data_IF_074295700324
#
_entry.id   IF_074295700324
#
_cell.length_a   1.000
_cell.length_b   1.000
_cell.length_c   1.000
_cell.angle_alpha   90.00
_cell.angle_beta   90.00
_cell.angle_gamma   90.00
#
_symmetry.space_group_name_H-M   'P 1'
#
loop_
_entity.id
_entity.type
_entity.pdbx_description
1 polymer ?
#
# COMPACT_ATOMS: atom_id res chain seq x y z
N UNK A 1 -5.37 17.86 6.62
CA UNK A 1 -4.07 18.58 6.42
C UNK A 1 -3.25 17.46 4.95
N UNK A 2 -2.15 17.82 4.27
CA UNK A 2 -1.97 16.89 3.29
C UNK A 2 -0.40 17.24 3.42
N UNK A 3 0.35 15.72 3.64
CA UNK A 3 1.77 15.86 4.01
C UNK A 3 2.30 14.98 2.82
N UNK A 4 3.26 15.63 2.18
CA UNK A 4 3.81 14.46 0.81
C UNK A 4 5.86 13.97 1.37
N UNK A 5 5.69 13.29 1.22
CA UNK A 5 7.01 12.27 1.41
C UNK A 5 7.54 11.75 0.18
N UNK A 6 8.54 12.56 -0.50
CA UNK A 6 9.34 12.65 -1.65
C UNK A 6 10.13 10.82 -1.63
N UNK A 7 9.95 10.16 -2.55
CA UNK A 7 10.47 8.74 -3.06
C UNK A 7 11.91 9.26 -2.52
N UNK A 8 12.36 8.18 -1.39
CA UNK A 8 13.70 8.06 -1.05
C UNK A 8 14.97 7.44 -1.79
N UNK A 9 14.04 6.67 -2.99
CA UNK A 9 14.99 5.52 -3.63
C UNK A 9 15.76 6.53 -4.85
N UNK A 10 17.25 6.69 -4.94
CA UNK A 10 16.93 7.66 -5.98
C UNK A 10 17.66 6.52 -7.12
N UNK A 11 17.21 5.32 -7.16
CA UNK A 11 17.34 4.58 -8.58
C UNK A 11 15.94 4.66 -9.36
N UNK A 12 15.05 5.33 -8.72
CA UNK A 12 13.81 5.27 -9.18
C UNK A 12 13.40 6.59 -9.87
N UNK A 13 13.21 6.75 -11.11
CA UNK A 13 13.58 7.96 -11.82
C UNK A 13 12.05 8.18 -11.57
N UNK A 14 11.10 7.78 -12.04
CA UNK A 14 9.79 7.94 -12.66
C UNK A 14 8.87 7.34 -11.16
N UNK A 15 8.58 7.61 -9.80
CA UNK A 15 7.87 6.76 -8.69
C UNK A 15 6.67 7.29 -8.79
N UNK A 16 5.69 6.00 -8.76
CA UNK A 16 4.54 5.77 -8.67
C UNK A 16 3.90 7.22 -7.13
N UNK A 17 3.09 6.95 -7.40
CA UNK A 17 2.53 8.56 -6.03
C UNK A 17 0.94 7.34 -5.32
N UNK A 18 1.21 7.38 -3.63
CA UNK A 18 0.77 6.49 -3.11
C UNK A 18 -0.74 7.55 -2.40
N UNK A 19 -1.50 7.22 -2.37
CA UNK A 19 -2.17 8.17 -1.42
C UNK A 19 -2.48 6.86 -0.05
N UNK A 20 -2.19 7.77 1.12
CA UNK A 20 -2.10 7.43 2.30
C UNK A 20 -3.20 7.78 3.06
N UNK A 21 -4.48 7.39 3.90
CA UNK A 21 -5.21 7.92 4.61
C UNK A 21 -5.38 7.38 6.11
N UNK A 22 -4.47 7.94 6.76
CA UNK A 22 -4.36 6.69 8.46
C UNK A 22 -3.69 8.57 9.16
N UNK A 23 -3.66 7.98 10.52
CA UNK A 23 -3.85 9.18 11.45
C UNK A 23 -2.54 9.77 11.64
N UNK A 24 -2.15 10.97 11.26
CA UNK A 24 -1.28 11.85 11.78
C UNK A 24 0.04 11.09 12.14
N UNK A 25 -0.54 10.56 13.59
CA UNK A 25 0.43 10.11 14.81
C UNK A 25 1.51 8.39 14.07
N UNK A 26 0.57 7.98 12.32
CA UNK A 26 1.28 7.19 12.02
C UNK A 26 2.03 7.38 10.71
N UNK A 27 2.30 8.48 10.45
CA UNK A 27 3.49 9.03 9.37
C UNK A 27 4.41 8.26 9.03
N UNK A 28 4.78 7.55 10.16
CA UNK A 28 6.00 6.34 10.06
C UNK A 28 6.21 5.33 8.62
N UNK A 29 4.73 5.04 8.63
CA UNK A 29 4.49 4.16 7.72
C UNK A 29 4.48 5.45 6.28
N UNK A 30 3.98 6.44 5.92
CA UNK A 30 4.30 7.31 4.93
C UNK A 30 6.05 6.78 4.42
N UNK A 31 6.34 7.16 5.67
CA UNK A 31 8.24 7.09 5.30
C UNK A 31 8.63 5.80 4.92
N UNK A 32 7.89 5.02 5.84
CA UNK A 32 8.61 3.44 4.52
C UNK A 32 8.11 3.00 3.38
N UNK A 33 6.72 3.56 3.20
CA UNK A 33 6.59 3.20 1.65
C UNK A 33 7.39 4.29 0.57
N UNK A 34 7.89 5.24 0.90
CA UNK A 34 8.63 6.20 0.42
C UNK A 34 10.29 5.72 0.59
N UNK A 35 10.85 5.00 1.24
CA UNK A 35 11.57 4.20 1.37
C UNK A 35 11.67 2.52 0.63
N UNK A 36 10.58 2.67 -0.06
CA UNK A 36 10.27 1.20 -0.62
C UNK A 36 10.04 2.14 -2.15
N UNK A 37 10.37 3.09 -2.43
CA UNK A 37 10.43 3.46 -3.99
C UNK A 37 9.12 4.78 -4.35
N UNK A 38 8.34 4.55 -3.80
CA UNK A 38 7.19 5.76 -3.99
C UNK A 38 7.07 7.04 -3.21
N UNK A 39 6.10 7.70 -4.44
CA UNK A 39 6.50 9.11 -3.78
C UNK A 39 4.63 8.82 -2.88
N UNK A 40 4.91 9.44 -1.68
CA UNK A 40 3.42 9.71 -0.92
C UNK A 40 2.91 10.77 -0.66
N UNK A 41 1.36 10.75 -0.66
CA UNK A 41 0.86 11.61 -0.13
C UNK A 41 -0.01 11.25 0.93
N UNK A 42 0.12 11.78 1.95
CA UNK A 42 -0.46 11.74 3.21
C UNK A 42 -2.12 12.39 3.53
N UNK A 43 -2.70 11.64 3.59
CA UNK A 43 -4.03 12.36 4.14
C UNK A 43 -4.60 12.30 5.80
N UNK A 44 -4.58 12.73 6.15
CA UNK A 44 -4.57 13.09 7.84
C UNK A 44 -5.85 12.71 7.99
N UNK A 45 -6.43 10.75 8.85
CA UNK A 45 -8.02 10.47 8.92
C UNK A 45 -7.70 9.53 10.14
N UNK A 46 -8.56 9.78 10.52
CA UNK A 46 -10.10 10.54 10.53
C UNK A 46 -10.44 11.66 9.96
N UNK A 47 -10.87 12.32 9.45
CA UNK A 47 -11.17 14.02 9.20
C UNK A 47 -11.86 14.23 10.55
N UNK A 48 -11.45 15.82 10.45
CA UNK A 48 -12.05 16.57 11.19
C UNK A 48 -13.21 16.49 10.97
N UNK A 49 -13.69 17.09 9.90
CA UNK A 49 -15.62 17.24 9.14
C UNK A 49 -15.46 16.15 7.87
N UNK A 50 -16.80 16.19 7.74
CA UNK A 50 -17.01 15.19 6.33
C UNK A 50 -16.65 16.13 5.09
N UNK A 51 -16.82 17.53 5.25
CA UNK A 51 -16.57 18.48 3.99
C UNK A 51 -14.80 18.44 3.42
N UNK A 52 -14.13 18.26 4.62
CA UNK A 52 -12.58 18.14 4.41
C UNK A 52 -12.00 17.19 4.06
N UNK A 53 -12.81 15.93 3.94
CA UNK A 53 -12.25 14.67 3.06
C UNK A 53 -12.31 15.14 1.50
N UNK A 54 -13.54 15.19 1.06
CA UNK A 54 -13.82 15.65 -0.30
C UNK A 54 -12.99 16.72 -0.78
N UNK A 55 -12.62 17.82 -0.62
CA UNK A 55 -12.06 18.75 -0.53
C UNK A 55 -10.59 18.73 -0.78
N UNK A 56 -10.17 17.60 0.02
CA UNK A 56 -8.47 16.93 0.02
C UNK A 56 -8.09 16.13 -0.73
N UNK A 57 -9.59 15.23 -0.88
CA UNK A 57 -9.15 14.24 -1.78
C UNK A 57 -9.03 14.76 -3.62
N UNK A 58 -9.82 15.82 -3.61
CA UNK A 58 -10.20 16.68 -5.01
C UNK A 58 -8.95 17.54 -5.11
N UNK A 59 -8.39 17.85 -4.28
CA UNK A 59 -6.88 19.01 -4.70
C UNK A 59 -5.67 18.06 -4.75
N UNK A 60 -6.03 16.84 -3.65
CA UNK A 60 -4.87 15.74 -3.98
C UNK A 60 -4.57 15.00 -5.46
N UNK A 61 -5.80 14.86 -5.85
CA UNK A 61 -6.21 14.27 -7.21
C UNK A 61 -5.98 14.84 -8.66
N UNK A 62 -5.91 16.11 -8.18
CA UNK A 62 -5.98 17.52 -9.62
C UNK A 62 -4.22 16.93 -9.45
N UNK A 63 -3.21 17.14 -8.78
CA UNK A 63 -2.10 16.84 -8.56
C UNK A 63 -1.83 15.48 -9.22
N UNK A 64 -2.20 14.63 -9.39
CA UNK A 64 -1.80 13.05 -9.83
C UNK A 64 -1.91 12.68 -11.16
N UNK A 65 -3.19 13.65 -11.96
CA UNK A 65 -3.66 13.51 -13.19
C UNK A 65 -2.35 13.00 -14.47
N UNK A 66 -1.03 13.10 -14.04
CA UNK A 66 0.56 12.86 -14.57
C UNK A 66 0.98 11.69 -14.40
N UNK A 67 0.73 10.91 -12.92
CA UNK A 67 1.21 9.85 -12.10
C UNK A 67 0.64 8.77 -12.43
N UNK A 68 0.92 7.15 -12.12
CA UNK A 68 0.24 6.15 -11.81
C UNK A 68 0.08 6.37 -10.39
N UNK A 69 -1.20 6.26 -10.10
CA UNK A 69 -0.68 5.97 -8.28
C UNK A 69 -2.24 4.78 -7.79
N UNK A 70 -1.92 4.19 -6.43
CA UNK A 70 -2.65 3.55 -5.60
C UNK A 70 -3.44 4.82 -4.39
N UNK A 71 -4.43 3.70 -4.04
CA UNK A 71 -4.76 4.00 -2.82
C UNK A 71 -4.26 3.23 -1.61
N UNK A 72 -4.71 3.85 -0.52
CA UNK A 72 -4.86 2.90 0.81
C UNK A 72 -4.79 3.04 2.43
N UNK A 73 -6.10 2.54 2.68
CA UNK A 73 -7.01 3.29 3.43
C UNK A 73 -6.46 2.38 4.84
N UNK A 74 -6.55 2.89 6.19
CA UNK A 74 -6.50 2.35 7.10
C UNK A 74 -8.14 2.52 8.13
N UNK A 75 -8.91 1.54 8.19
CA UNK A 75 -10.20 1.54 9.20
C UNK A 75 -10.99 3.13 8.61
N UNK A 76 -11.24 2.24 7.25
CA UNK A 76 -11.86 3.08 6.52
C UNK A 76 -13.61 3.07 6.64
N UNK A 77 -14.16 4.34 7.47
CA UNK A 77 -15.49 4.10 7.33
C UNK A 77 -16.64 4.02 6.30
N UNK A 78 -17.59 3.45 6.97
CA UNK A 78 -18.91 3.44 5.52
C UNK A 78 -19.29 4.85 5.20
N UNK A 79 -19.49 5.77 5.49
CA UNK A 79 -19.66 6.81 5.12
C UNK A 79 -18.48 7.74 3.87
N UNK A 80 -17.07 7.60 4.70
CA UNK A 80 -15.84 7.59 3.63
C UNK A 80 -15.67 6.70 3.16
N UNK A 81 -15.55 5.97 2.80
CA UNK A 81 -15.74 4.88 1.69
C UNK A 81 -16.15 5.51 0.52
N UNK A 82 -17.57 5.96 0.77
CA UNK A 82 -18.43 6.00 -0.37
C UNK A 82 -17.54 7.55 -0.89
N UNK A 83 -17.10 8.30 -0.22
CA UNK A 83 -16.47 10.01 -0.80
C UNK A 83 -14.84 9.13 -1.60
N UNK A 84 -14.65 8.10 -0.63
CA UNK A 84 -13.23 7.47 -1.35
C UNK A 84 -13.66 6.68 -2.55
N UNK A 85 -14.62 6.10 -2.68
CA UNK A 85 -14.98 5.59 -4.07
C UNK A 85 -15.43 6.48 -5.37
N UNK A 86 -16.28 6.66 -5.01
CA UNK A 86 -16.26 8.50 -5.61
C UNK A 86 -15.37 8.85 -6.62
N UNK A 87 -14.45 9.30 -5.50
CA UNK A 87 -13.77 10.09 -5.90
C UNK A 87 -12.10 8.97 -7.06
N UNK A 88 -11.98 8.09 -6.20
CA UNK A 88 -11.43 7.00 -6.63
C UNK A 88 -11.60 6.59 -8.14
N UNK A 89 -12.88 7.26 -8.30
CA UNK A 89 -13.38 6.35 -9.83
C UNK A 89 -13.57 7.59 -10.67
N UNK A 90 -13.24 8.49 -10.34
CA UNK A 90 -12.57 9.78 -11.11
C UNK A 90 -11.15 9.49 -11.72
N UNK A 91 -10.36 8.91 -11.13
CA UNK A 91 -8.87 9.10 -11.23
C UNK A 91 -8.51 8.17 -12.49
N UNK A 92 -8.32 8.47 -13.65
CA UNK A 92 -7.84 7.69 -14.96
C UNK A 92 -6.93 6.80 -14.49
N UNK A 93 -5.61 7.29 -14.11
CA UNK A 93 -4.46 6.69 -13.83
C UNK A 93 -3.92 5.88 -12.23
N UNK A 94 -5.39 6.04 -12.07
CA UNK A 94 -5.85 4.48 -10.65
C UNK A 94 -5.32 2.72 -10.81
N UNK A 95 -4.13 2.62 -10.37
CA UNK A 95 -4.07 1.16 -10.59
C UNK A 95 -4.28 0.13 -9.51
N UNK A 96 -4.33 0.76 -8.20
CA UNK A 96 -4.42 -0.50 -7.15
C UNK A 96 -5.34 0.38 -6.01
N UNK A 97 -5.98 -0.41 -5.32
CA UNK A 97 -6.62 -0.31 -4.18
C UNK A 97 -5.96 -1.00 -3.03
N UNK A 98 -5.72 -0.61 -1.59
CA UNK A 98 -5.48 -1.58 -0.21
C UNK A 98 -6.75 -0.78 0.63
N UNK A 99 -7.16 -1.68 1.26
CA UNK A 99 -8.14 -1.48 2.46
C UNK A 99 -7.52 -2.75 3.78
N UNK A 100 -7.13 -1.96 5.11
CA UNK A 100 -6.76 -2.53 6.01
C UNK A 100 -8.10 -1.98 7.27
N UNK A 101 -8.50 -3.51 7.61
CA UNK A 101 -9.97 -3.39 8.30
C UNK A 101 -10.97 -2.25 8.30
N UNK A 102 -11.58 -2.31 6.53
CA UNK A 102 -12.45 -0.93 6.52
C UNK A 102 -13.62 -1.92 7.63
N UNK A 103 -14.91 -0.90 7.58
CA UNK A 103 -16.28 -1.20 8.13
C UNK A 103 -17.51 -0.55 7.21
N UNK A 104 -17.27 -0.49 5.77
CA UNK A 104 -17.87 -0.17 4.73
C UNK A 104 -18.34 -1.43 3.89
N UNK A 105 -19.46 -1.33 3.16
CA UNK A 105 -19.58 -2.46 2.31
C UNK A 105 -18.74 -2.46 1.33
N UNK A 106 -18.75 -3.71 0.65
CA UNK A 106 -17.91 -4.34 -0.46
C UNK A 106 -17.93 -2.92 -1.75
N UNK A 107 -18.84 -2.74 -2.31
CA UNK A 107 -19.33 -1.91 -3.04
C UNK A 107 -18.70 -0.61 -3.56
N UNK A 108 -18.47 -0.42 -1.69
CA UNK A 108 -18.35 0.92 -1.79
C UNK A 108 -16.16 0.82 -1.74
N UNK A 109 -15.77 -0.64 -1.61
CA UNK A 109 -14.66 -0.55 -1.55
C UNK A 109 -13.81 -0.61 -2.87
N UNK A 110 -15.05 -1.07 -3.58
CA UNK A 110 -14.33 -1.96 -4.98
C UNK A 110 -14.74 -0.58 -6.62
N UNK A 111 -13.73 -0.32 -7.48
CA UNK A 111 -13.67 0.76 -8.50
C UNK A 111 -13.66 -0.20 -9.53
N UNK A 112 -14.59 0.00 -10.54
CA UNK A 112 -14.66 -0.33 -11.62
C UNK A 112 -13.63 0.33 -12.74
N UNK A 113 -12.76 -0.33 -13.43
CA UNK A 113 -12.01 0.30 -14.29
C UNK A 113 -12.94 0.34 -15.85
N UNK A 114 -12.21 0.83 -17.06
CA UNK A 114 -12.63 1.48 -17.98
C UNK A 114 -13.69 0.31 -18.92
N UNK A 115 -13.04 -0.97 -18.86
CA UNK A 115 -13.84 -2.06 -19.69
C UNK A 115 -14.29 -3.33 -18.75
N UNK A 116 -15.22 -2.21 -17.60
CA UNK A 116 -15.94 -3.00 -16.35
C UNK A 116 -15.44 -4.02 -15.55
N UNK A 117 -14.27 -4.33 -15.34
CA UNK A 117 -12.97 -4.94 -14.90
C UNK A 117 -12.64 -4.35 -13.70
N UNK A 118 -13.06 -4.41 -12.30
CA UNK A 118 -12.72 -4.21 -11.17
C UNK A 118 -10.98 -4.18 -11.00
N UNK A 119 -10.36 -3.01 -10.49
CA UNK A 119 -9.06 -2.96 -10.45
C UNK A 119 -8.56 -3.58 -9.06
N UNK A 120 -7.01 -3.98 -9.43
CA UNK A 120 -6.58 -4.99 -8.57
C UNK A 120 -6.38 -4.14 -6.83
N UNK A 121 -7.44 -4.72 -6.38
CA UNK A 121 -7.62 -4.61 -5.04
C UNK A 121 -7.25 -5.51 -4.19
N UNK A 122 -6.76 -5.48 -2.82
CA UNK A 122 -6.08 -5.63 -1.84
C UNK A 122 -7.09 -5.20 -0.62
N UNK A 123 -7.88 -6.44 0.22
CA UNK A 123 -8.36 -5.87 1.80
C UNK A 123 -8.04 -7.08 2.58
N UNK A 124 -7.56 -6.51 3.66
CA UNK A 124 -6.77 -7.00 4.74
C UNK A 124 -8.08 -6.97 6.09
N UNK A 125 -8.32 -8.11 6.59
CA UNK A 125 -9.36 -7.96 7.46
C UNK A 125 -9.02 -8.67 8.95
N UNK A 126 -9.91 -8.18 9.85
CA UNK A 126 -9.71 -8.80 11.38
C UNK A 126 -10.28 -10.25 10.74
N UNK A 127 -10.37 -11.25 11.66
CA UNK A 127 -11.06 -12.65 11.32
C UNK A 127 -12.26 -11.95 12.28
N UNK A 128 -12.53 -10.80 12.88
CA UNK A 128 -13.89 -10.98 13.75
C UNK A 128 -14.79 -9.42 12.48
N UNK A 129 -14.02 -9.99 11.22
CA UNK A 129 -14.73 -9.39 9.97
C UNK A 129 -15.60 -10.17 9.03
N UNK A 130 -15.84 -11.46 9.41
CA UNK A 130 -16.32 -12.94 8.99
C UNK A 130 -17.42 -12.26 7.43
N UNK A 131 -18.46 -11.37 7.93
CA UNK A 131 -19.90 -10.98 7.14
C UNK A 131 -19.09 -10.49 5.90
N UNK A 132 -18.15 -9.51 5.86
CA UNK A 132 -17.38 -8.48 5.15
C UNK A 132 -16.99 -9.21 4.24
N UNK A 133 -15.78 -10.38 4.79
CA UNK A 133 -15.35 -11.40 3.61
C UNK A 133 -16.11 -12.00 3.01
N UNK A 134 -17.41 -12.84 3.18
CA UNK A 134 -18.27 -13.59 2.47
C UNK A 134 -18.62 -12.69 1.23
N UNK A 135 -19.26 -11.46 1.91
CA UNK A 135 -19.79 -10.54 0.89
C UNK A 135 -18.90 -10.27 -0.33
N UNK A 136 -17.24 -10.22 0.11
CA UNK A 136 -16.72 -9.80 -0.90
C UNK A 136 -16.16 -10.90 -2.03
N UNK A 137 -16.32 -12.33 -1.19
CA UNK A 137 -16.23 -13.45 -2.01
C UNK A 137 -17.17 -13.42 -2.73
N UNK A 138 -18.66 -13.80 -2.51
CA UNK A 138 -19.26 -13.71 -2.91
C UNK A 138 -19.52 -13.04 -4.58
N UNK A 139 -18.93 -11.48 -4.19
CA UNK A 139 -18.73 -10.36 -5.71
C UNK A 139 -17.53 -10.49 -6.69
N UNK A 140 -16.21 -11.25 -5.56
CA UNK A 140 -15.53 -11.78 -6.47
C UNK A 140 -15.35 -13.02 -7.08
N UNK A 141 -16.44 -14.09 -6.81
CA UNK A 141 -17.11 -15.10 -7.90
C UNK A 141 -17.99 -15.10 -8.81
N UNK A 142 -18.58 -13.95 -8.46
CA UNK A 142 -19.90 -13.48 -9.76
C UNK A 142 -19.24 -12.31 -11.10
N UNK A 143 -18.08 -11.81 -9.92
CA UNK A 143 -16.98 -11.11 -11.25
C UNK A 143 -16.16 -12.19 -12.57
N UNK A 144 -15.35 -13.03 -11.71
CA UNK A 144 -14.98 -13.90 -12.12
C UNK A 144 -15.99 -14.72 -13.12
N UNK A 145 -16.82 -15.12 -12.81
CA UNK A 145 -18.02 -15.88 -13.73
C UNK A 145 -18.45 -14.92 -14.62
N UNK A 146 -18.25 -13.26 -15.15
CA UNK A 146 -18.83 -12.61 -15.80
C UNK A 146 -17.45 -12.36 -16.71
N UNK A 147 -16.42 -12.49 -16.20
CA UNK A 147 -15.30 -12.05 -17.03
C UNK A 147 -13.92 -13.34 -17.17
N UNK A 148 -14.16 -13.85 -18.54
CA UNK A 148 -12.73 -14.86 -18.29
C UNK A 148 -11.58 -14.95 -17.94
N UNK A 149 -11.17 -14.80 -16.94
CA UNK A 149 -9.51 -14.09 -16.58
C UNK A 149 -8.67 -15.33 -17.02
N UNK A 150 -7.54 -15.23 -17.87
CA UNK A 150 -6.43 -16.06 -18.12
C UNK A 150 -5.65 -17.22 -17.17
N UNK A 151 -5.64 -18.24 -16.90
CA UNK A 151 -5.15 -18.90 -16.19
C UNK A 151 -3.72 -18.24 -15.59
N UNK A 152 -3.03 -17.39 -16.20
CA UNK A 152 -2.27 -17.10 -15.68
C UNK A 152 -1.75 -15.58 -15.15
N UNK A 153 -3.79 -14.93 -15.00
CA UNK A 153 -3.75 -13.73 -14.76
C UNK A 153 -4.30 -14.22 -13.15
N UNK A 154 -4.09 -12.88 -12.29
CA UNK A 154 -4.24 -12.77 -11.17
C UNK A 154 -5.83 -12.30 -10.95
N UNK A 155 -6.23 -12.92 -9.51
CA UNK A 155 -7.77 -11.82 -9.53
C UNK A 155 -7.90 -10.73 -9.28
N UNK A 156 -8.65 -9.53 -9.68
CA UNK A 156 -8.58 -8.43 -9.20
C UNK A 156 -9.02 -8.20 -8.29
N UNK A 157 -9.87 -8.94 -7.27
CA UNK A 157 -9.97 -8.90 -5.73
C UNK A 157 -9.32 -9.86 -5.39
N UNK A 158 -8.63 -9.16 -4.09
CA UNK A 158 -8.37 -10.36 -3.04
C UNK A 158 -8.69 -10.27 -1.61
N UNK A 159 -8.80 -10.61 -0.84
CA UNK A 159 -9.13 -10.77 0.47
C UNK A 159 -8.17 -11.91 1.27
N UNK A 160 -7.33 -11.31 2.87
CA UNK A 160 -6.74 -11.74 3.79
C UNK A 160 -7.73 -11.66 4.90
N UNK A 161 -7.81 -12.52 5.68
CA UNK A 161 -8.27 -12.69 7.05
C UNK A 161 -7.13 -12.79 8.32
N UNK A 162 -6.74 -12.18 9.28
CA UNK A 162 -6.03 -12.34 9.64
C UNK A 162 -6.44 -12.63 11.33
N UNK A 163 -6.01 -13.75 12.03
CA UNK A 163 -6.49 -14.34 13.35
C UNK A 163 -6.19 -13.09 14.53
N UNK A 164 -6.54 -13.19 15.93
CA UNK A 164 -6.09 -12.73 16.81
C UNK A 164 -5.62 -10.94 16.89
N UNK A 165 -6.03 -10.40 15.63
CA UNK A 165 -5.42 -9.11 15.65
C UNK A 165 -7.41 -8.13 15.63
N UNK A 166 -7.24 -6.87 16.39
CA UNK A 166 -8.29 -6.50 16.15
C UNK A 166 -8.69 -5.24 14.94
N UNK A 167 -10.02 -5.60 14.96
CA UNK A 167 -10.21 -4.74 13.50
C UNK A 167 -10.08 -3.35 13.75
N UNK A 168 -10.47 -2.71 14.97
CA UNK A 168 -10.26 -1.23 15.04
C UNK A 168 -9.54 -0.76 16.89
N UNK A 169 -8.17 -0.11 17.17
CA UNK A 169 -7.98 0.65 15.67
C UNK A 169 -7.08 -0.47 14.73
N UNK A 170 -6.90 -0.64 13.12
CA UNK A 170 -6.08 -1.26 12.32
C UNK A 170 -5.17 -2.27 13.12
N UNK A 171 -4.83 -3.08 12.75
CA UNK A 171 -3.31 -4.34 13.34
C UNK A 171 -2.28 -3.48 12.69
N UNK A 172 -2.09 -2.93 11.84
CA UNK A 172 -0.73 -2.03 11.40
C UNK A 172 -0.77 -1.12 12.38
N UNK A 173 -1.30 -0.26 12.75
CA UNK A 173 -0.96 1.00 13.37
C UNK A 173 -0.95 0.69 14.97
N UNK A 174 -1.23 -0.73 15.34
CA UNK A 174 -0.90 -1.46 16.51
C UNK A 174 0.98 -1.20 16.74
N UNK A 175 1.47 -1.21 16.01
CA UNK A 175 2.96 -1.39 15.54
C UNK A 175 3.87 -0.20 14.74
N UNK A 176 4.67 0.48 15.35
CA UNK A 176 5.82 0.97 14.75
C UNK A 176 6.40 0.73 13.41
N UNK A 177 6.09 2.12 12.45
CA UNK A 177 6.43 1.50 11.01
C UNK A 177 8.22 0.99 11.30
N UNK A 178 8.41 0.32 10.16
CA UNK A 178 9.68 -0.35 9.99
C UNK A 178 10.69 0.73 10.22
N UNK A 179 10.49 1.72 9.46
CA UNK A 179 11.27 2.79 9.12
C UNK A 179 11.70 3.94 10.74
N UNK A 180 11.17 3.90 11.51
CA UNK A 180 11.33 4.52 12.85
C UNK A 180 11.35 3.20 13.94
N UNK A 181 11.40 2.22 13.83
CA UNK A 181 12.12 1.55 14.71
C UNK A 181 13.79 1.17 14.53
N UNK A 182 14.34 1.76 15.94
CA UNK A 182 15.99 1.55 15.97
C UNK A 182 16.23 0.33 16.11
N UNK A 183 17.15 0.09 15.67
CA UNK A 183 18.37 -1.04 16.40
C UNK A 183 18.63 -1.41 17.64
N UNK A 184 18.22 -2.82 17.71
CA UNK A 184 18.18 -3.01 19.77
C UNK A 184 17.05 -2.81 20.14
N UNK A 185 15.96 -1.80 20.11
CA UNK A 185 14.70 -1.48 20.23
C UNK A 185 14.13 -3.37 20.60
N UNK A 186 13.37 -3.52 21.76
CA UNK A 186 12.66 -4.78 21.87
C UNK A 186 11.59 -3.62 22.31
N UNK A 187 10.63 -4.32 21.38
CA UNK A 187 9.01 -4.09 21.26
C UNK A 187 8.75 -5.35 21.67
N UNK A 188 7.72 -5.10 22.78
CA UNK A 188 6.73 -5.64 23.47
C UNK A 188 5.75 -6.38 22.64
N UNK A 189 5.11 -6.13 21.36
CA UNK A 189 4.41 -6.33 20.65
C UNK A 189 3.96 -7.49 20.28
N UNK A 190 2.41 -8.20 20.49
CA UNK A 190 1.98 -9.13 20.57
C UNK A 190 2.51 -9.76 19.21
N UNK A 191 2.84 -11.07 19.02
CA UNK A 191 3.35 -11.87 18.09
C UNK A 191 2.08 -11.55 16.96
N UNK A 192 1.01 -12.01 16.90
CA UNK A 192 -0.28 -11.82 16.20
C UNK A 192 -0.07 -10.77 15.56
N UNK A 193 0.28 -9.46 15.99
CA UNK A 193 0.17 -8.33 15.00
C UNK A 193 1.14 -8.15 15.06
N UNK A 194 2.31 -8.37 15.39
CA UNK A 194 3.91 -8.77 14.60
C UNK A 194 3.69 -9.53 13.26
N UNK A 195 3.15 -10.63 13.47
CA UNK A 195 3.10 -11.07 12.23
C UNK A 195 1.95 -11.19 11.14
N UNK A 196 1.12 -10.77 11.06
CA UNK A 196 -0.21 -10.02 10.54
C UNK A 196 0.33 -8.80 9.90
N UNK A 197 0.94 -7.63 10.87
CA UNK A 197 1.63 -6.60 10.18
C UNK A 197 1.97 -6.78 9.35
N UNK A 198 3.35 -8.10 9.28
CA UNK A 198 4.90 -8.08 8.52
C UNK A 198 3.74 -9.03 7.02
N UNK A 199 2.96 -10.28 7.26
CA UNK A 199 2.53 -10.34 5.80
C UNK A 199 1.54 -9.83 5.49
N UNK A 200 0.48 -9.30 5.70
CA UNK A 200 -0.35 -7.72 4.83
C UNK A 200 0.87 -6.89 4.13
N UNK A 201 1.57 -6.08 4.90
CA UNK A 201 2.44 -5.44 4.22
C UNK A 201 3.38 -5.89 2.90
N UNK A 202 3.88 -7.36 3.16
CA UNK A 202 4.36 -7.72 1.69
C UNK A 202 3.59 -7.99 0.64
N UNK A 203 2.34 -8.43 1.32
CA UNK A 203 1.04 -8.56 0.50
C UNK A 203 0.58 -7.38 -0.42
N UNK A 204 0.88 -6.21 0.41
CA UNK A 204 0.83 -4.99 -0.30
C UNK A 204 1.47 -4.67 -0.72
N UNK A 205 3.08 -4.64 -0.90
CA UNK A 205 4.00 -4.32 -1.37
C UNK A 205 4.34 -5.08 -2.77
N UNK A 206 3.77 -6.92 -2.43
CA UNK A 206 3.76 -7.34 -4.05
C UNK A 206 2.83 -6.86 -4.85
N UNK A 207 1.64 -6.14 -4.56
CA UNK A 207 0.54 -5.82 -5.61
C UNK A 207 0.93 -4.38 -6.18
N UNK A 208 1.38 -3.28 -5.33
CA UNK A 208 1.98 -2.35 -5.75
C UNK A 208 3.19 -2.73 -6.34
N UNK A 209 4.25 -3.10 -6.25
CA UNK A 209 5.87 -3.69 -7.15
C UNK A 209 4.54 -4.24 -8.44
N UNK A 210 3.89 -5.17 -8.39
CA UNK A 210 3.33 -5.99 -9.72
C UNK A 210 2.81 -4.40 -10.53
N UNK A 211 1.85 -3.41 -10.29
CA UNK A 211 1.16 -2.96 -10.77
C UNK A 211 1.43 -1.07 -11.06
N UNK A 212 2.37 -1.03 -10.28
CA UNK A 212 3.16 0.48 -9.95
C UNK A 212 4.71 0.50 -10.10
N UNK A 213 5.05 -0.87 -10.26
CA UNK A 213 6.77 -0.68 -10.12
C UNK A 213 7.14 -0.13 -8.36
N UNK A 214 8.57 -0.03 -8.25
CA UNK A 214 9.48 0.44 -8.48
C UNK A 214 9.87 -1.46 -9.85
N UNK A 215 10.16 -1.39 -10.80
CA UNK A 215 10.99 -2.76 -11.06
C UNK A 215 12.84 -1.92 -11.17
N UNK A 216 13.70 -2.64 -10.12
CA UNK A 216 14.50 -2.44 -10.20
C UNK A 216 15.62 -3.28 -11.57
N UNK A 217 15.89 -2.85 -11.52
CA UNK A 217 17.55 -3.77 -13.02
C UNK A 217 18.32 -4.08 -12.06
N UNK A 218 18.44 -5.52 -11.77
CA UNK A 218 19.18 -6.22 -10.92
C UNK A 218 20.14 -6.40 -11.49
N UNK A 219 20.22 -6.43 -13.02
CA UNK A 219 21.49 -6.51 -13.57
C UNK A 219 22.44 -5.82 -13.64
N UNK A 220 21.78 -4.62 -13.68
CA UNK A 220 22.73 -3.29 -13.60
C UNK A 220 23.36 -2.65 -12.13
N UNK A 221 22.23 -3.43 -10.61
CA UNK A 221 22.83 -3.42 -9.68
C UNK A 221 24.05 -4.11 -9.18
N UNK A 222 23.79 -5.56 -9.82
CA UNK A 222 24.87 -6.76 -9.69
C UNK A 222 26.33 -6.20 -10.58
N UNK A 223 26.08 -5.67 -11.30
CA UNK A 223 27.48 -5.78 -11.96
C UNK A 223 28.12 -4.43 -11.38
N UNK A 224 27.35 -3.22 -10.77
CA UNK A 224 27.71 -2.25 -9.99
C UNK A 224 28.20 -2.87 -8.42
N UNK A 225 27.40 -4.11 -7.75
CA UNK A 225 27.92 -4.33 -6.68
C UNK A 225 29.17 -5.01 -6.96
N UNK A 226 29.51 -5.79 -7.92
CA UNK A 226 30.63 -6.94 -8.11
C UNK A 226 31.59 -5.87 -8.48
N UNK A 227 31.22 -4.70 -9.71
CA UNK A 227 33.14 -3.72 -9.87
C UNK A 227 33.06 -2.77 -8.68
N UNK A 228 32.22 -2.82 -7.53
CA UNK A 228 33.26 -1.94 -6.86
C UNK A 228 33.51 -2.88 -5.30
N UNK A 229 33.09 -4.34 -5.60
CA UNK A 229 33.47 -5.21 -4.79
C UNK A 229 34.77 -5.96 -5.04
N UNK A 230 35.24 -6.21 -6.50
CA UNK A 230 36.15 -6.56 -6.93
C UNK A 230 37.33 -5.64 -7.79
N UNK A 231 36.81 -4.53 -8.94
CA UNK A 231 37.75 -3.70 -8.79
C UNK A 231 38.21 -2.49 -8.19
N UNK A 232 37.29 -1.69 -7.83
CA UNK A 232 37.70 -0.98 -6.92
C UNK A 232 38.06 -0.82 -5.71
N UNK A 233 37.31 -2.55 -5.08
CA UNK A 233 37.59 -3.01 -3.46
C UNK A 233 37.53 -1.79 -2.71
N UNK A 234 36.57 -1.15 -3.24
CA UNK A 234 36.28 0.30 -2.42
C UNK A 234 35.22 -0.18 -1.14
N UNK A 235 35.35 -0.81 -0.41
CA UNK A 235 34.27 -1.33 0.88
C UNK A 235 33.55 -0.40 1.21
N UNK A 236 33.65 0.88 1.72
CA UNK A 236 32.85 2.21 1.83
C UNK A 236 31.90 2.38 0.62
N UNK A 237 32.30 2.28 -1.13
CA UNK A 237 31.35 2.42 -1.64
C UNK A 237 30.69 1.79 -1.78
N UNK A 238 30.79 0.50 -1.65
CA UNK A 238 29.67 -1.07 -1.75
C UNK A 238 28.77 -0.87 -0.22
N UNK A 239 29.59 -0.06 0.51
CA UNK A 239 28.36 0.08 1.76
C UNK A 239 26.86 1.28 1.48
N UNK A 240 27.21 2.38 0.55
CA UNK A 240 26.65 3.68 0.35
C UNK A 240 25.49 2.93 -0.97
N UNK A 241 25.94 2.36 -1.79
CA UNK A 241 25.02 2.02 -3.02
C UNK A 241 24.37 0.85 -2.47
N UNK A 242 24.89 -0.34 -1.44
CA UNK A 242 24.15 -1.74 -1.47
C UNK A 242 23.15 -1.65 -0.19
N UNK A 243 23.39 -0.41 1.30
CA UNK A 243 22.70 -0.68 2.36
C UNK A 243 21.27 -0.55 2.21
N UNK A 244 21.23 0.66 0.90
CA UNK A 244 19.40 0.87 1.00
C UNK A 244 18.83 -0.20 0.15
N UNK A 245 19.22 -1.18 -0.14
CA UNK A 245 18.65 -2.33 -1.27
C UNK A 245 18.66 -3.62 -0.78
N UNK A 246 19.77 -3.94 0.35
CA UNK A 246 20.06 -5.45 0.48
C UNK A 246 18.62 -5.44 1.88
N UNK A 247 18.73 -4.64 2.60
CA UNK A 247 16.95 -4.08 3.38
C UNK A 247 15.81 -4.32 2.80
N UNK A 248 15.82 -4.69 1.56
CA UNK A 248 14.96 -4.79 0.79
C UNK A 248 14.56 -6.02 0.36
N UNK A 249 15.34 -6.88 -0.15
CA UNK A 249 15.66 -8.21 -0.80
C UNK A 249 15.47 -8.88 0.69
N UNK A 250 15.81 -9.19 2.00
CA UNK A 250 16.75 -10.13 2.78
C UNK A 250 14.80 -9.35 4.10
N UNK A 251 13.83 -8.88 3.89
CA UNK A 251 12.66 -9.33 5.03
C UNK A 251 11.77 -9.47 4.18
#
# INVERSE_FOLDING_TARGET
MTRKFANAVAAVDFPATLLLLLPSEYIGWCEQFSQEGYTVNHIDYPPPDDNVLTDTLSASFSDLGKVECAIITYGLSAEDAKVVHMAASQIVRLKVLVHYCPSAEPKDLLVEGHQGEYLPTIIHLASSQELLHAQILALADSNLASHRLPSSAYTPITTYTYPFVPESPPFPLLKKAPAQVKAGETSATDPYIRSATGVSYTRTLALLRRHLGPHFDLEKLWERHTYFEFVERDAPSLSSSNCKLIKLITK
#
